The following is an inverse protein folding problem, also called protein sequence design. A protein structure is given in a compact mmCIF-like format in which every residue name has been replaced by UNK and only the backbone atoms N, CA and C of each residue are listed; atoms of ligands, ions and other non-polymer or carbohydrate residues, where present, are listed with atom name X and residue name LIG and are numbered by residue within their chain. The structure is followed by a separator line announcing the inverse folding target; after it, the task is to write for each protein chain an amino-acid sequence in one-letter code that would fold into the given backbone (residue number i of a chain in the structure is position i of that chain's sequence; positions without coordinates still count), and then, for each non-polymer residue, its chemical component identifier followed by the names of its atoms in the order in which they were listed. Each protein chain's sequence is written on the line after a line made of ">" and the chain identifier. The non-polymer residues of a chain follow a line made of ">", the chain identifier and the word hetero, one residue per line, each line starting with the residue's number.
data_IF_934986660482
#
_entry.id   IF_934986660482
#
_cell.length_a   1.000
_cell.length_b   1.000
_cell.length_c   1.000
_cell.angle_alpha   90.00
_cell.angle_beta   90.00
_cell.angle_gamma   90.00
#
_symmetry.space_group_name_H-M   'P 1'
#
loop_
_entity.id
_entity.type
_entity.pdbx_description
1 polymer ?
#
# COMPACT_ATOMS: atom_id res chain seq x y z
N UNK A 1 -19.02 16.76 -28.55
CA UNK A 1 -19.06 15.63 -28.21
C UNK A 1 -19.81 15.06 -26.75
N UNK A 2 -20.24 16.00 -25.89
CA UNK A 2 -20.61 15.35 -24.64
C UNK A 2 -22.14 14.66 -24.94
N UNK A 3 -22.96 15.89 -25.82
CA UNK A 3 -24.57 14.95 -25.77
C UNK A 3 -24.09 13.61 -26.65
N UNK A 4 -23.83 13.70 -27.85
CA UNK A 4 -23.71 12.49 -28.61
C UNK A 4 -23.25 10.68 -27.99
N UNK A 5 -22.51 11.38 -27.17
CA UNK A 5 -22.15 10.41 -26.20
C UNK A 5 -22.66 9.59 -25.21
N UNK A 6 -23.70 10.69 -24.48
CA UNK A 6 -24.73 9.99 -23.76
C UNK A 6 -26.14 9.20 -24.15
N UNK A 7 -25.95 9.39 -24.69
CA UNK A 7 -27.17 8.69 -25.53
C UNK A 7 -27.14 7.69 -26.93
N UNK A 8 -25.76 7.41 -27.55
CA UNK A 8 -25.43 6.86 -28.92
C UNK A 8 -25.11 4.79 -27.65
N UNK A 9 -25.92 4.32 -28.79
CA UNK A 9 -25.85 2.37 -28.65
C UNK A 9 -23.93 1.85 -28.80
N UNK A 10 -23.67 2.90 -29.95
CA UNK A 10 -22.16 2.22 -30.30
C UNK A 10 -21.12 1.84 -29.54
N UNK A 11 -20.26 1.01 -29.55
CA UNK A 11 -19.29 0.39 -28.67
C UNK A 11 -18.64 1.60 -27.98
N UNK A 12 -17.78 2.02 -27.22
CA UNK A 12 -16.94 2.35 -26.79
C UNK A 12 -15.71 2.98 -27.65
N UNK A 13 -15.39 1.89 -28.41
CA UNK A 13 -14.39 1.63 -29.42
C UNK A 13 -14.46 2.96 -30.38
N UNK A 14 -15.79 2.51 -31.02
CA UNK A 14 -16.38 3.19 -32.28
C UNK A 14 -16.33 4.79 -31.94
N UNK A 15 -16.90 5.32 -30.95
CA UNK A 15 -16.90 6.25 -30.69
C UNK A 15 -15.97 7.04 -30.48
N UNK A 16 -14.91 6.36 -30.11
CA UNK A 16 -13.59 7.16 -29.69
C UNK A 16 -13.04 7.46 -31.10
N UNK A 17 -12.68 5.86 -32.14
CA UNK A 17 -12.17 5.85 -33.27
C UNK A 17 -13.03 6.90 -34.36
N UNK A 18 -14.44 7.21 -34.16
CA UNK A 18 -15.04 8.23 -35.19
C UNK A 18 -14.56 9.63 -34.74
N UNK A 19 -14.08 9.99 -33.51
CA UNK A 19 -13.97 11.42 -32.76
C UNK A 19 -12.42 11.14 -33.25
N UNK A 20 -11.67 10.13 -33.28
CA UNK A 20 -10.04 10.43 -34.13
C UNK A 20 -9.92 10.50 -35.32
N UNK A 21 -10.74 9.71 -36.04
CA UNK A 21 -10.40 10.07 -37.60
C UNK A 21 -10.87 10.97 -38.66
N UNK A 22 -12.01 12.38 -37.48
CA UNK A 22 -12.31 13.95 -37.62
C UNK A 22 -11.06 14.87 -37.03
N UNK A 23 -9.75 14.26 -36.41
CA UNK A 23 -8.53 15.19 -35.94
C UNK A 23 -7.88 15.42 -36.69
N UNK A 24 -7.44 16.74 -37.06
CA UNK A 24 -6.23 16.66 -37.88
C UNK A 24 -5.10 15.98 -37.46
N UNK A 25 -3.76 15.51 -37.75
CA UNK A 25 -2.74 14.76 -37.33
C UNK A 25 -2.38 15.71 -36.91
N UNK A 26 -1.82 16.72 -36.93
CA UNK A 26 -1.08 17.73 -36.20
C UNK A 26 -1.68 18.23 -34.45
N UNK A 27 -2.61 17.80 -34.38
CA UNK A 27 -3.70 17.53 -33.35
C UNK A 27 -3.69 16.54 -32.28
N UNK A 28 -3.49 15.71 -33.32
CA UNK A 28 -3.20 14.18 -32.61
C UNK A 28 -2.22 13.84 -31.48
N UNK A 29 -1.17 14.66 -31.63
CA UNK A 29 -0.18 14.61 -30.40
C UNK A 29 -0.80 15.39 -29.59
N UNK A 30 -1.49 16.59 -29.48
CA UNK A 30 -2.01 16.77 -28.12
C UNK A 30 -3.14 16.15 -27.61
N UNK A 31 -3.24 14.87 -28.21
CA UNK A 31 -4.12 14.49 -27.75
C UNK A 31 -3.95 13.41 -26.25
N UNK A 32 -5.08 13.26 -25.36
CA UNK A 32 -4.65 12.27 -23.97
C UNK A 32 -4.58 10.81 -25.19
N UNK A 33 -3.73 9.58 -24.01
CA UNK A 33 -3.92 8.26 -24.48
C UNK A 33 -5.11 8.08 -24.82
N UNK A 34 -5.14 7.00 -25.84
CA UNK A 34 -6.69 6.60 -26.17
C UNK A 34 -7.36 5.99 -25.04
N UNK A 35 -6.29 5.34 -24.32
CA UNK A 35 -7.21 4.70 -22.97
C UNK A 35 -8.13 6.11 -22.35
N UNK A 36 -7.08 6.82 -21.86
CA UNK A 36 -7.92 7.79 -21.19
C UNK A 36 -9.13 8.43 -21.51
N UNK A 37 -8.70 8.31 -23.25
CA UNK A 37 -10.30 8.66 -24.17
C UNK A 37 -11.54 8.15 -23.72
N UNK A 38 -11.29 6.51 -23.87
CA UNK A 38 -11.78 5.50 -23.88
C UNK A 38 -12.87 5.62 -22.12
N UNK A 39 -12.05 5.78 -21.39
CA UNK A 39 -12.24 6.18 -19.82
C UNK A 39 -13.20 6.96 -19.36
N UNK A 40 -12.84 8.67 -20.68
CA UNK A 40 -13.72 9.73 -20.21
C UNK A 40 -15.45 9.48 -21.04
N UNK A 41 -14.90 8.59 -22.01
CA UNK A 41 -16.46 8.09 -23.12
C UNK A 41 -17.44 7.30 -22.06
N UNK A 42 -16.45 6.41 -21.24
CA UNK A 42 -17.28 5.63 -19.97
C UNK A 42 -18.08 6.30 -18.77
N UNK A 43 -17.11 7.07 -18.58
CA UNK A 43 -17.45 7.56 -17.24
C UNK A 43 -18.93 8.99 -17.55
N UNK A 44 -19.07 9.44 -18.93
CA UNK A 44 -19.56 10.26 -19.37
C UNK A 44 -21.36 9.30 -19.69
N UNK A 45 -21.11 8.42 -20.37
CA UNK A 45 -22.16 7.01 -20.15
C UNK A 45 -22.64 6.77 -19.08
N UNK A 46 -21.90 6.71 -18.27
CA UNK A 46 -22.48 6.02 -16.76
C UNK A 46 -23.25 6.93 -15.99
N UNK A 47 -22.63 8.49 -16.04
CA UNK A 47 -23.16 9.42 -15.31
C UNK A 47 -24.78 9.95 -16.35
N UNK A 48 -24.91 9.66 -17.56
CA UNK A 48 -26.00 10.10 -18.13
C UNK A 48 -27.04 8.76 -18.01
N UNK A 49 -26.98 7.80 -17.70
CA UNK A 49 -27.33 6.57 -17.81
C UNK A 49 -27.81 6.12 -16.13
N UNK A 50 -27.41 6.71 -15.23
CA UNK A 50 -27.76 6.75 -13.73
C UNK A 50 -27.04 7.66 -13.18
N UNK A 51 -28.31 9.21 -13.37
CA UNK A 51 -28.55 10.20 -13.03
C UNK A 51 -28.59 9.74 -10.95
N UNK A 52 -27.89 8.99 -10.24
CA UNK A 52 -27.42 9.04 -9.11
C UNK A 52 -26.86 10.34 -8.45
N UNK A 53 -27.57 11.28 -7.64
CA UNK A 53 -27.57 12.82 -7.39
C UNK A 53 -26.29 12.42 -6.49
N UNK A 54 -24.88 12.78 -7.02
CA UNK A 54 -23.89 12.28 -6.13
C UNK A 54 -24.13 13.16 -4.26
N UNK A 55 -23.98 12.07 -3.58
CA UNK A 55 -24.42 12.57 -2.09
C UNK A 55 -23.14 13.95 -1.70
N UNK A 56 -23.61 14.76 -0.76
CA UNK A 56 -22.99 15.36 -0.34
C UNK A 56 -22.66 15.78 0.74
N UNK A 57 -23.49 14.75 1.74
CA UNK A 57 -23.03 14.17 2.84
C UNK A 57 -22.85 12.51 2.97
N UNK A 58 -22.62 12.08 3.74
CA UNK A 58 -22.07 10.80 4.25
C UNK A 58 -23.93 10.21 4.78
N UNK A 59 -24.98 10.92 5.19
CA UNK A 59 -25.68 10.69 5.64
C UNK A 59 -26.75 10.46 4.87
N UNK A 60 -26.81 11.42 3.65
CA UNK A 60 -27.71 11.22 2.56
C UNK A 60 -26.72 9.99 1.10
N UNK A 61 -26.25 9.39 1.51
CA UNK A 61 -25.78 7.85 0.76
C UNK A 61 -26.94 7.16 0.72
N UNK A 62 -27.10 6.61 -0.68
CA UNK A 62 -28.36 5.80 -0.58
C UNK A 62 -27.69 4.60 -1.58
N UNK A 63 -27.78 3.13 -0.75
CA UNK A 63 -26.60 2.49 -1.83
C UNK A 63 -28.24 1.19 -1.99
N UNK A 64 -28.35 1.66 -3.61
CA UNK A 64 -29.01 0.75 -4.23
C UNK A 64 -28.63 -1.04 -4.21
N UNK A 65 -29.52 -1.74 -3.83
CA UNK A 65 -29.26 -3.37 -3.66
C UNK A 65 -28.43 -4.06 -4.51
N UNK A 66 -28.64 -3.36 -5.62
CA UNK A 66 -27.84 -3.62 -6.58
C UNK A 66 -26.35 -3.41 -6.67
N UNK A 67 -25.99 -2.37 -5.84
CA UNK A 67 -24.40 -2.03 -5.72
C UNK A 67 -23.97 -2.79 -4.10
N UNK A 68 -25.06 -3.90 -3.82
CA UNK A 68 -24.64 -4.42 -2.04
C UNK A 68 -24.12 -5.78 -2.54
N UNK A 69 -24.16 -6.09 -3.91
CA UNK A 69 -24.10 -7.76 -4.37
C UNK A 69 -22.98 -7.51 -5.17
N UNK A 70 -22.26 -8.66 -5.22
CA UNK A 70 -21.48 -8.98 -6.58
C UNK A 70 -22.20 -9.78 -7.72
N UNK A 71 -21.78 -9.37 -9.04
CA UNK A 71 -22.11 -9.88 -10.12
C UNK A 71 -22.16 -11.23 -10.15
N UNK A 72 -22.26 -12.35 -9.43
CA UNK A 72 -22.81 -13.41 -8.76
C UNK A 72 -23.71 -13.71 -7.89
N UNK A 73 -24.57 -12.68 -7.76
CA UNK A 73 -25.54 -12.15 -6.80
C UNK A 73 -25.23 -12.51 -5.26
N UNK A 74 -24.12 -12.37 -4.62
CA UNK A 74 -24.15 -13.00 -3.50
C UNK A 74 -23.50 -10.97 -2.55
N UNK A 75 -23.66 -11.45 -1.78
CA UNK A 75 -23.55 -10.25 -0.72
C UNK A 75 -22.25 -9.91 -0.25
N UNK A 76 -21.96 -8.45 -0.76
CA UNK A 76 -20.49 -7.89 -0.97
C UNK A 76 -20.53 -6.55 0.33
N UNK A 77 -21.89 -5.86 0.19
CA UNK A 77 -21.43 -4.86 1.77
C UNK A 77 -21.94 -5.39 2.56
N UNK A 78 -20.82 -5.92 3.70
CA UNK A 78 -20.74 -6.61 4.69
C UNK A 78 -21.77 -6.00 6.04
N UNK A 79 -20.99 -4.74 5.95
CA UNK A 79 -22.18 -3.91 7.13
C UNK A 79 -21.74 -2.17 6.78
N UNK A 80 -22.82 -1.62 7.01
CA UNK A 80 -23.21 0.00 7.05
C UNK A 80 -23.92 0.00 8.14
N UNK A 81 -22.94 1.40 8.85
CA UNK A 81 -23.37 2.16 10.43
C UNK A 81 -24.30 2.61 9.81
N UNK A 82 -24.97 3.26 9.12
CA UNK A 82 -26.02 4.08 8.90
C UNK A 82 -25.83 5.68 9.08
N UNK A 83 -27.00 6.43 9.68
CA UNK A 83 -27.08 7.93 8.94
C UNK A 83 -26.41 8.19 10.19
N UNK A 84 -25.09 8.31 10.46
CA UNK A 84 -24.25 8.88 12.03
C UNK A 84 -23.27 9.62 11.35
N UNK A 85 -22.77 10.86 11.47
CA UNK A 85 -21.65 11.31 10.89
C UNK A 85 -20.43 11.02 10.73
N UNK A 86 -20.33 9.76 11.30
CA UNK A 86 -19.16 8.85 11.34
C UNK A 86 -19.73 7.31 10.28
N UNK A 87 -20.67 7.67 9.78
CA UNK A 87 -21.20 6.49 8.71
C UNK A 87 -19.80 5.59 7.77
N UNK A 88 -19.66 4.41 8.09
CA UNK A 88 -18.95 3.39 7.96
C UNK A 88 -19.66 2.56 7.32
N UNK A 89 -18.65 2.04 5.70
CA UNK A 89 -18.99 1.43 4.85
C UNK A 89 -17.89 0.14 4.80
N UNK A 90 -18.26 -1.31 5.18
CA UNK A 90 -17.41 -2.49 4.84
C UNK A 90 -18.08 -3.05 3.79
N UNK A 91 -17.48 -3.62 2.71
CA UNK A 91 -16.97 -4.62 1.50
C UNK A 91 -16.04 -6.36 2.21
N UNK A 92 -16.86 -6.56 2.09
CA UNK A 92 -16.31 -8.63 2.11
C UNK A 92 -17.24 -9.44 1.65
N UNK A 93 -17.02 -10.59 0.94
CA UNK A 93 -17.88 -11.28 0.38
C UNK A 93 -17.37 -12.24 1.67
N UNK A 94 -19.02 -13.04 2.48
CA UNK A 94 -18.83 -14.10 3.62
C UNK A 94 -17.29 -15.19 3.21
N UNK A 95 -17.14 -15.47 1.99
CA UNK A 95 -16.20 -16.64 0.90
C UNK A 95 -14.52 -15.81 1.68
N UNK A 96 -14.35 -14.52 1.78
CA UNK A 96 -13.30 -13.40 1.75
C UNK A 96 -13.32 -13.51 3.39
N UNK A 97 -14.17 -13.50 4.39
CA UNK A 97 -14.20 -13.33 5.38
C UNK A 97 -14.14 -14.57 5.86
N UNK A 98 -14.30 -15.81 5.59
CA UNK A 98 -13.75 -17.31 6.12
C UNK A 98 -12.25 -17.68 5.94
N UNK A 99 -11.45 -16.53 4.34
CA UNK A 99 -9.93 -16.55 5.21
C UNK A 99 -9.90 -16.34 6.24
N UNK A 100 -10.23 -15.33 6.65
CA UNK A 100 -9.76 -14.39 8.17
C UNK A 100 -10.07 -15.41 9.16
N UNK A 101 -11.41 -15.79 9.31
CA UNK A 101 -11.35 -16.80 10.35
C UNK A 101 -10.69 -18.09 10.20
N UNK A 102 -10.24 -18.84 9.32
CA UNK A 102 -9.53 -19.90 9.43
C UNK A 102 -7.77 -19.21 9.49
N UNK A 103 -7.91 -18.08 9.54
CA UNK A 103 -6.73 -18.28 10.28
C UNK A 103 -5.76 -18.46 11.09
N UNK A 104 -6.16 -19.58 11.54
CA UNK A 104 -5.60 -20.12 12.74
C UNK A 104 -4.34 -21.62 11.96
N UNK A 105 -4.67 -21.21 10.55
CA UNK A 105 -3.59 -21.94 9.94
C UNK A 105 -2.22 -21.23 10.38
N UNK A 106 -1.02 -21.86 10.75
CA UNK A 106 0.21 -21.51 10.96
C UNK A 106 0.59 -20.27 10.19
N UNK A 107 0.13 -20.58 9.01
CA UNK A 107 0.87 -20.38 7.86
C UNK A 107 0.11 -18.51 7.17
N UNK A 108 -1.00 -18.29 7.36
CA UNK A 108 -1.64 -16.76 7.31
C UNK A 108 -1.35 -15.61 8.25
N UNK A 109 -0.57 -15.05 7.09
CA UNK A 109 -0.36 -13.58 7.48
C UNK A 109 -1.57 -12.47 7.07
N UNK A 110 -1.90 -11.69 7.66
CA UNK A 110 -2.84 -10.71 7.60
C UNK A 110 -2.03 -9.35 7.17
N UNK A 111 -2.24 -8.92 6.19
CA UNK A 111 -1.53 -7.39 5.70
C UNK A 111 -2.68 -6.18 6.12
N UNK A 112 -2.60 -5.42 6.89
CA UNK A 112 -3.09 -4.77 7.00
C UNK A 112 -2.45 -3.18 6.51
N UNK A 113 -3.21 -2.75 5.14
CA UNK A 113 -2.60 -1.55 4.09
C UNK A 113 -3.23 -0.50 4.85
N UNK A 114 -2.45 0.51 5.22
CA UNK A 114 -3.46 1.74 5.24
C UNK A 114 -2.78 2.98 4.17
N UNK A 115 -3.15 2.18 2.89
CA UNK A 115 -2.49 2.87 1.82
C UNK A 115 -3.56 3.72 1.82
N UNK A 116 -4.41 4.81 2.19
CA UNK A 116 -4.84 6.11 1.96
C UNK A 116 -4.61 6.83 0.36
N UNK A 117 -5.37 5.85 -0.50
CA UNK A 117 -5.05 6.02 -2.21
C UNK A 117 -5.87 6.85 -2.31
N UNK A 118 -5.84 8.35 -1.77
CA UNK A 118 -6.60 9.36 -1.54
C UNK A 118 -7.63 9.87 -3.08
N UNK A 119 -6.80 9.03 -3.84
CA UNK A 119 -7.00 9.28 -5.37
C UNK A 119 -8.05 8.50 -5.65
N UNK A 120 -8.71 7.75 -4.97
CA UNK A 120 -9.64 6.51 -5.39
C UNK A 120 -10.75 6.52 -4.02
N UNK A 121 -10.35 6.98 -3.09
CA UNK A 121 -11.34 7.52 -1.77
C UNK A 121 -12.32 8.47 -2.58
N UNK A 122 -13.89 8.34 -2.04
CA UNK A 122 -14.99 9.16 -2.68
C UNK A 122 -15.19 10.60 -1.72
N UNK A 123 -14.89 11.55 -2.23
CA UNK A 123 -14.70 12.67 -1.22
C UNK A 123 -15.38 12.84 0.12
N UNK A 124 -16.86 12.35 0.49
CA UNK A 124 -16.99 12.33 1.74
C UNK A 124 -16.59 11.13 2.57
N UNK A 125 -15.57 10.59 2.24
CA UNK A 125 -14.53 9.46 2.80
C UNK A 125 -13.23 10.15 3.43
N UNK A 126 -12.16 10.11 4.22
CA UNK A 126 -11.16 10.49 4.49
C UNK A 126 -9.90 9.57 4.38
N UNK A 127 -10.65 8.48 4.20
CA UNK A 127 -9.90 6.97 3.74
C UNK A 127 -10.43 5.52 3.11
N UNK A 128 -9.94 5.04 2.69
CA UNK A 128 -9.96 3.55 2.06
C UNK A 128 -8.80 2.71 2.85
N UNK A 129 -9.83 2.22 4.02
CA UNK A 129 -9.09 0.74 4.48
C UNK A 129 -8.75 -0.69 3.99
N UNK A 130 -7.62 -1.24 3.66
CA UNK A 130 -7.40 -2.60 3.02
C UNK A 130 -7.03 -3.96 4.21
N UNK A 131 -7.57 -4.73 4.29
CA UNK A 131 -7.02 -6.18 5.05
C UNK A 131 -7.23 -6.84 3.85
N UNK A 132 -5.88 -7.28 3.63
CA UNK A 132 -5.38 -8.28 2.55
C UNK A 132 -5.09 -9.46 3.60
N UNK A 133 -5.35 -10.65 2.37
CA UNK A 133 -4.76 -12.04 3.59
C UNK A 133 -4.28 -12.80 2.55
N UNK A 134 -3.34 -13.28 3.05
CA UNK A 134 -2.24 -14.83 2.60
C UNK A 134 -3.25 -15.97 2.13
N UNK A 135 -3.83 -16.25 0.95
CA UNK A 135 -4.67 -17.28 0.33
C UNK A 135 -3.81 -18.13 -0.54
N UNK A 136 -3.58 -19.68 -0.54
CA UNK A 136 -2.91 -20.31 -1.42
C UNK A 136 -1.61 -19.64 -1.50
N UNK A 137 -0.64 -18.87 -1.55
CA UNK A 137 0.60 -17.77 -1.75
C UNK A 137 0.26 -16.55 -2.02
N UNK A 138 -1.02 -15.80 -2.64
CA UNK A 138 -1.38 -14.69 -3.18
C UNK A 138 -1.51 -14.10 -2.26
N UNK A 139 -1.52 -12.44 -1.77
CA UNK A 139 -1.63 -11.75 -1.50
C UNK A 139 -3.56 -11.55 -1.88
N UNK A 140 -4.25 -11.36 -1.29
CA UNK A 140 -5.70 -11.05 -1.60
C UNK A 140 -6.26 -9.97 -1.17
N UNK A 141 -6.73 -9.40 -1.55
CA UNK A 141 -7.83 -8.20 -0.93
C UNK A 141 -9.02 -9.31 0.33
N UNK A 142 -9.44 -9.02 0.94
CA UNK A 142 -10.16 -9.80 1.78
C UNK A 142 -11.80 -8.83 2.30
N UNK A 143 -11.06 -7.58 3.29
CA UNK A 143 -12.00 -6.27 3.33
C UNK A 143 -11.81 -4.87 2.97
N UNK A 144 -12.47 -4.64 2.66
CA UNK A 144 -13.03 -2.82 1.74
C UNK A 144 -13.63 -1.93 3.00
N UNK A 145 -13.15 -1.13 3.72
CA UNK A 145 -13.61 -0.41 4.81
C UNK A 145 -13.47 1.19 4.27
N UNK A 146 -14.29 1.67 4.20
CA UNK A 146 -14.71 3.53 3.82
C UNK A 146 -14.37 4.29 5.51
N UNK A 147 -13.61 4.60 5.75
CA UNK A 147 -13.35 5.51 6.89
C UNK A 147 -14.00 6.91 6.92
N UNK A 148 -14.86 7.60 7.50
CA UNK A 148 -14.73 9.03 7.51
C UNK A 148 -13.59 9.58 8.72
N UNK A 149 -13.11 8.70 9.50
CA UNK A 149 -11.76 9.78 9.92
C UNK A 149 -10.52 8.45 9.90
N UNK A 150 -9.55 9.17 10.27
CA UNK A 150 -7.89 8.67 10.40
C UNK A 150 -7.97 7.28 10.89
N UNK A 151 -8.45 7.04 12.23
CA UNK A 151 -8.13 5.95 13.36
C UNK A 151 -9.49 5.27 13.92
N UNK A 152 -10.08 4.85 13.26
CA UNK A 152 -11.45 4.16 13.83
C UNK A 152 -11.50 2.48 13.75
N UNK A 153 -10.48 2.33 14.03
CA UNK A 153 -10.34 0.27 13.61
C UNK A 153 -11.58 -0.76 14.65
N UNK A 154 -11.87 0.08 15.11
CA UNK A 154 -13.08 -0.64 16.22
C UNK A 154 -13.84 -1.55 15.95
N UNK A 155 -14.41 -0.70 14.09
CA UNK A 155 -15.21 -1.78 13.15
C UNK A 155 -14.67 -2.86 12.63
N UNK A 156 -12.96 -3.05 12.52
CA UNK A 156 -13.48 -4.33 11.97
C UNK A 156 -13.68 -5.64 12.27
N UNK A 157 -14.10 -6.61 11.69
CA UNK A 157 -14.92 -7.89 11.99
C UNK A 157 -13.88 -8.71 12.78
N UNK A 158 -14.65 -9.46 14.48
CA UNK A 158 -13.49 -9.53 14.93
C UNK A 158 -13.38 -11.23 14.46
N UNK A 159 -11.38 -11.26 14.57
CA UNK A 159 -10.93 -12.18 14.11
C UNK A 159 -9.98 -12.44 15.08
N UNK A 160 -9.28 -13.33 15.11
CA UNK A 160 -7.95 -13.55 15.88
C UNK A 160 -6.95 -14.20 15.23
N UNK A 161 -6.26 -12.99 14.24
CA UNK A 161 -4.82 -13.16 13.34
C UNK A 161 -3.73 -13.50 14.14
N UNK A 162 -3.21 -14.81 13.73
CA UNK A 162 -1.38 -15.45 14.22
C UNK A 162 -0.88 -14.04 14.09
N UNK A 163 -0.35 -13.61 12.80
CA UNK A 163 0.44 -12.28 12.32
C UNK A 163 -0.16 -11.02 11.64
N UNK A 164 -0.16 -10.14 11.85
CA UNK A 164 -0.44 -9.18 11.33
C UNK A 164 0.81 -7.62 10.79
N UNK A 165 0.52 -7.74 9.37
CA UNK A 165 1.92 -6.74 9.44
C UNK A 165 1.29 -5.79 8.92
N UNK A 166 1.61 -4.64 9.18
CA UNK A 166 1.47 -3.13 9.29
C UNK A 166 2.12 -1.76 8.65
N UNK A 167 2.07 -1.35 8.32
CA UNK A 167 3.23 0.10 8.21
C UNK A 167 3.74 0.62 9.34
N UNK A 168 4.20 1.89 9.33
CA UNK A 168 4.97 2.61 10.65
C UNK A 168 4.24 3.72 11.13
N UNK A 169 2.51 3.51 10.84
CA UNK A 169 1.88 4.28 11.62
C UNK A 169 1.59 4.42 13.24
N UNK A 170 2.16 4.74 14.09
CA UNK A 170 2.01 5.01 15.46
C UNK A 170 1.02 4.80 15.87
N UNK A 171 -0.34 5.65 15.52
CA UNK A 171 -1.64 5.73 15.59
C UNK A 171 -2.11 4.48 15.22
N UNK A 172 -2.00 3.89 14.37
CA UNK A 172 -2.11 2.44 14.04
C UNK A 172 -1.75 1.37 14.39
N UNK A 173 -0.37 1.12 14.85
CA UNK A 173 0.13 0.16 15.68
C UNK A 173 -0.48 0.26 16.94
N UNK A 174 -0.74 1.50 17.57
CA UNK A 174 -1.29 1.51 19.10
C UNK A 174 -2.67 0.73 19.14
N UNK A 175 -3.58 0.67 17.74
CA UNK A 175 -5.19 0.80 17.71
C UNK A 175 -5.05 -1.24 17.55
N UNK A 176 -3.92 -1.49 16.42
CA UNK A 176 -4.21 -3.06 16.39
C UNK A 176 -3.49 -3.81 17.43
N UNK A 177 -2.46 -3.00 18.42
CA UNK A 177 -2.15 -4.08 19.65
C UNK A 177 -3.03 -4.24 20.44
N UNK A 178 -4.51 -2.74 20.80
CA UNK A 178 -5.24 -2.84 21.97
C UNK A 178 -6.54 -3.85 21.14
N UNK A 179 -6.92 -4.26 19.79
CA UNK A 179 -7.51 -4.80 18.85
C UNK A 179 -7.27 -6.63 19.06
N UNK A 180 -6.10 -6.73 18.64
CA UNK A 180 -5.66 -8.05 18.55
C UNK A 180 -4.15 -8.14 19.49
N UNK A 181 -4.51 -8.07 20.49
CA UNK A 181 -3.06 -8.17 21.97
C UNK A 181 -2.86 -9.45 21.70
N UNK A 182 -3.16 -10.74 21.18
CA UNK A 182 -2.47 -11.69 21.22
C UNK A 182 -1.93 -11.97 19.67
N UNK A 183 -1.45 -11.22 18.86
CA UNK A 183 -1.09 -11.20 17.44
C UNK A 183 0.24 -10.41 17.77
N UNK A 184 0.72 -11.74 16.69
CA UNK A 184 2.66 -10.92 16.32
C UNK A 184 2.83 -9.67 15.46
N UNK A 185 2.72 -8.87 15.82
CA UNK A 185 2.65 -7.46 15.17
C UNK A 185 4.21 -7.47 14.02
N UNK A 186 3.96 -6.64 13.05
CA UNK A 186 4.88 -6.58 12.30
C UNK A 186 5.52 -5.58 11.59
N UNK A 187 6.55 -5.31 11.00
CA UNK A 187 6.05 -3.88 10.41
C UNK A 187 6.26 -4.22 8.78
N UNK A 188 5.82 -3.73 7.81
CA UNK A 188 6.01 -4.15 6.35
C UNK A 188 7.31 -3.40 5.94
N UNK A 189 8.03 -4.33 5.25
CA UNK A 189 9.73 -4.04 4.63
C UNK A 189 9.15 -3.33 3.26
N UNK A 190 8.24 -3.71 3.00
CA UNK A 190 8.33 -2.21 1.18
C UNK A 190 8.33 -1.10 2.05
N UNK A 191 7.04 -0.61 2.94
CA UNK A 191 6.89 1.08 3.36
C UNK A 191 8.02 1.08 3.88
N UNK A 192 8.71 0.69 4.88
CA UNK A 192 10.31 0.81 5.08
C UNK A 192 10.97 1.17 4.08
N UNK A 193 11.44 0.28 3.23
CA UNK A 193 11.70 0.71 2.09
C UNK A 193 11.71 2.48 1.18
N UNK A 194 10.55 2.58 1.18
CA UNK A 194 10.00 3.83 0.44
C UNK A 194 9.84 4.68 1.62
N UNK A 195 10.34 4.70 2.91
CA UNK A 195 10.30 5.61 3.90
C UNK A 195 11.54 6.01 3.73
N UNK A 196 12.64 5.16 4.12
CA UNK A 196 14.24 5.53 3.50
C UNK A 196 14.73 6.21 2.08
N UNK A 197 13.72 6.24 1.07
CA UNK A 197 13.71 6.78 -0.02
C UNK A 197 13.04 7.90 -0.23
N UNK A 198 11.76 8.10 0.95
CA UNK A 198 11.16 9.12 0.88
C UNK A 198 12.39 10.76 2.07
N UNK A 199 12.98 10.36 2.77
CA UNK A 199 14.31 11.20 3.69
C UNK A 199 15.23 10.96 2.83
N UNK A 200 15.27 10.53 1.17
CA UNK A 200 16.74 10.81 0.62
C UNK A 200 16.26 11.78 -0.19
N UNK A 201 14.77 11.52 -0.55
CA UNK A 201 14.65 12.77 -1.40
C UNK A 201 13.90 13.93 -0.48
N UNK A 202 13.66 13.93 0.83
CA UNK A 202 13.10 15.32 1.69
C UNK A 202 14.64 16.14 2.25
N UNK A 203 15.71 15.37 2.43
CA UNK A 203 16.86 16.12 2.53
C UNK A 203 17.71 15.96 1.50
N UNK A 204 16.68 16.54 0.22
CA UNK A 204 17.67 16.75 -1.15
C UNK A 204 18.85 15.86 -1.81
N UNK A 205 19.22 14.53 -1.13
CA UNK A 205 20.06 13.80 -1.20
C UNK A 205 19.52 12.65 -3.13
N UNK A 206 18.53 13.31 -3.38
CA UNK A 206 18.13 12.76 -4.83
C UNK A 206 19.48 12.17 -5.69
N UNK A 207 20.12 13.80 -6.12
CA UNK A 207 20.94 13.35 -7.11
C UNK A 207 22.01 12.97 -6.59
N UNK A 208 23.17 12.80 -5.59
CA UNK A 208 23.38 12.15 -4.86
C UNK A 208 23.53 10.65 -4.68
N UNK A 209 22.23 9.93 -4.72
CA UNK A 209 21.94 8.77 -4.47
C UNK A 209 21.31 8.06 -6.06
N UNK A 210 21.29 8.99 -7.15
CA UNK A 210 21.44 8.46 -8.12
C UNK A 210 22.86 8.56 -9.09
N UNK A 211 23.88 9.52 -8.58
CA UNK A 211 25.18 9.53 -9.24
C UNK A 211 26.17 8.94 -8.80
N UNK A 212 26.17 8.51 -7.12
CA UNK A 212 27.17 7.75 -6.55
C UNK A 212 26.64 6.58 -5.82
N UNK A 213 27.55 5.59 -6.59
CA UNK A 213 26.81 4.31 -6.56
C UNK A 213 27.48 3.70 -4.81
N UNK A 214 28.33 3.90 -4.58
CA UNK A 214 28.87 3.78 -2.94
C UNK A 214 27.36 4.37 -2.02
N UNK A 215 27.17 5.51 -1.73
CA UNK A 215 26.19 5.98 -1.53
C UNK A 215 24.61 5.28 -1.39
N UNK A 216 24.72 5.18 -2.47
CA UNK A 216 23.47 4.09 -3.21
C UNK A 216 23.04 3.15 -2.36
N UNK A 217 24.29 2.44 -2.40
CA UNK A 217 24.54 1.18 -1.30
C UNK A 217 24.40 1.31 -0.54
N UNK A 218 25.35 2.25 0.86
CA UNK A 218 24.94 2.61 2.15
C UNK A 218 23.54 2.84 2.17
N UNK A 219 22.85 3.70 1.31
CA UNK A 219 21.31 4.07 2.23
C UNK A 219 20.36 2.81 1.63
N UNK A 220 20.80 1.82 0.76
CA UNK A 220 20.32 0.34 0.62
C UNK A 220 20.11 -0.37 1.58
N UNK A 221 21.47 -0.20 1.90
CA UNK A 221 21.55 -1.29 3.56
C UNK A 221 20.92 -1.00 4.25
N UNK A 222 20.67 0.39 4.99
CA UNK A 222 19.81 0.49 5.86
C UNK A 222 18.56 -0.36 5.79
N UNK A 223 17.47 -0.14 5.17
CA UNK A 223 16.47 -1.23 5.42
C UNK A 223 16.55 -3.15 5.84
N UNK A 224 17.91 -3.32 5.09
CA UNK A 224 18.26 -4.54 5.14
C UNK A 224 18.51 -5.27 6.62
N UNK A 225 19.17 -3.99 7.21
CA UNK A 225 19.09 -4.32 8.77
C UNK A 225 17.96 -4.57 9.61
N UNK A 226 17.19 -4.57 9.09
CA UNK A 226 15.32 -5.32 9.55
C UNK A 226 15.82 -6.83 9.42
N UNK A 227 16.33 -7.54 8.80
CA UNK A 227 16.45 -8.93 8.32
C UNK A 227 17.37 -9.37 9.40
N UNK A 228 18.41 -8.76 10.37
CA UNK A 228 19.04 -8.67 11.27
C UNK A 228 18.63 -9.39 12.65
N UNK A 229 19.06 -10.57 13.41
CA UNK A 229 19.04 -10.17 14.91
C UNK A 229 18.62 -9.18 15.27
N UNK A 230 18.14 -8.46 16.41
CA UNK A 230 18.08 -7.52 17.15
C UNK A 230 19.24 -7.23 17.46
N UNK A 231 19.78 -8.09 18.66
CA UNK A 231 21.16 -7.50 19.28
C UNK A 231 22.26 -6.86 18.05
N UNK A 232 21.89 -7.10 16.62
CA UNK A 232 23.19 -6.91 15.83
C UNK A 232 22.69 -5.75 14.75
N UNK A 233 21.41 -5.14 15.11
CA UNK A 233 21.04 -3.95 14.59
C UNK A 233 22.09 -2.72 14.31
N UNK A 234 21.85 -2.37 15.88
CA UNK A 234 22.84 -1.31 16.36
C UNK A 234 23.95 -1.39 15.88
N UNK A 235 24.84 -2.72 16.58
CA UNK A 235 26.35 -2.87 16.11
C UNK A 235 26.24 -2.52 14.40
N UNK A 236 25.61 -2.81 13.62
CA UNK A 236 26.13 -3.05 12.23
C UNK A 236 25.18 -1.73 11.63
N UNK A 237 24.76 -0.98 12.30
CA UNK A 237 24.23 0.47 12.08
C UNK A 237 25.30 1.39 12.28
N UNK A 238 26.22 1.36 13.40
CA UNK A 238 27.19 2.24 13.22
C UNK A 238 28.42 1.74 12.49
N UNK A 239 28.27 0.32 12.23
CA UNK A 239 29.54 0.45 11.26
C UNK A 239 29.07 0.99 9.90
N UNK A 240 27.87 0.84 9.31
CA UNK A 240 27.24 1.66 7.90
C UNK A 240 27.68 2.68 8.17
N UNK A 241 26.95 3.76 9.17
CA UNK A 241 27.44 4.93 10.01
C UNK A 241 28.73 5.69 9.70
N UNK A 242 29.62 4.62 9.62
CA UNK A 242 31.38 5.19 10.38
C UNK A 242 31.88 5.44 8.64
N UNK A 243 31.06 4.87 7.68
CA UNK A 243 31.33 4.76 6.67
C UNK A 243 30.99 6.13 5.35
N UNK A 244 29.99 6.52 5.87
CA UNK A 244 29.62 7.82 5.30
C UNK A 244 30.68 9.01 5.35
N UNK A 245 31.06 9.74 4.25
CA UNK A 245 31.81 10.63 4.00
C UNK A 245 31.76 11.76 4.97
N UNK A 246 33.52 12.41 5.47
CA UNK A 246 33.30 13.28 6.79
C UNK A 246 32.53 14.43 6.27
N UNK A 247 32.31 14.68 5.17
CA UNK A 247 31.71 16.12 4.26
C UNK A 247 30.24 15.53 4.73
N UNK A 248 29.76 14.71 4.66
CA UNK A 248 27.96 14.05 4.74
C UNK A 248 27.54 13.98 6.05
N UNK A 249 28.69 13.85 7.65
CA UNK A 249 28.53 13.65 8.63
C UNK A 249 28.10 14.92 9.56
N UNK A 250 28.39 16.12 8.58
CA UNK A 250 28.07 17.44 8.81
C UNK A 250 26.46 17.57 8.92
N UNK A 251 26.09 16.67 7.86
CA UNK A 251 24.63 16.98 8.09
C UNK A 251 23.81 16.57 8.86
N UNK A 252 23.58 16.79 10.63
CA UNK A 252 23.52 16.40 11.42
C UNK A 252 21.70 16.09 11.56
N UNK A 253 20.89 16.14 10.47
CA UNK A 253 19.65 15.87 10.17
C UNK A 253 19.38 14.45 10.00
N UNK A 254 20.43 13.82 9.20
CA UNK A 254 19.91 12.08 8.69
C UNK A 254 20.12 11.63 9.81
N UNK A 255 20.86 11.00 11.16
CA UNK A 255 20.80 10.32 12.37
C UNK A 255 19.23 10.56 12.78
N UNK A 256 18.95 12.00 13.02
CA UNK A 256 17.73 11.78 14.30
C UNK A 256 16.18 11.31 13.69
N UNK A 257 16.15 11.24 12.34
CA UNK A 257 15.12 10.30 11.81
C UNK A 257 14.58 9.57 10.86
N UNK A 258 16.44 8.79 10.27
CA UNK A 258 16.66 7.75 10.05
C UNK A 258 16.78 6.26 10.68
N UNK A 259 17.02 7.18 12.92
CA UNK A 259 17.45 6.43 13.78
C UNK A 259 15.76 6.35 14.39
N UNK A 260 14.86 7.72 14.23
CA UNK A 260 13.51 7.70 14.51
C UNK A 260 12.83 5.91 13.64
N UNK A 261 12.87 6.05 12.66
CA UNK A 261 12.57 5.30 11.46
C UNK A 261 12.82 3.98 11.42
N UNK A 262 14.22 3.73 12.22
CA UNK A 262 14.50 2.12 12.46
C UNK A 262 13.93 2.27 13.92
N UNK A 263 14.15 2.83 14.75
CA UNK A 263 13.85 2.82 16.21
C UNK A 263 12.08 2.15 16.14
N UNK A 264 11.02 2.51 15.61
CA UNK A 264 9.95 2.32 15.04
C UNK A 264 9.82 0.77 14.62
N UNK A 265 11.08 -0.46 14.12
CA UNK A 265 10.87 -1.37 13.98
C UNK A 265 11.41 -2.34 14.60
N UNK A 266 10.14 -2.41 15.73
CA UNK A 266 10.45 -3.76 16.37
C UNK A 266 9.54 -4.78 15.48
N UNK A 267 9.96 -5.92 15.22
CA UNK A 267 9.87 -7.25 14.87
C UNK A 267 9.73 -7.44 13.46
N UNK A 268 9.99 -7.89 12.31
CA UNK A 268 9.32 -9.20 11.88
C UNK A 268 10.33 -10.15 11.31
N UNK A 269 10.01 -11.38 12.34
CA UNK A 269 10.54 -12.12 11.84
C UNK A 269 10.01 -13.23 10.79
N UNK A 270 10.40 -13.29 9.36
CA UNK A 270 10.27 -13.83 8.62
C UNK A 270 10.13 -13.49 7.42
N UNK A 271 10.56 -14.11 5.99
CA UNK A 271 10.87 -13.26 4.87
C UNK A 271 9.57 -15.13 4.36
N UNK A 272 8.88 -15.31 3.19
CA UNK A 272 7.88 -16.15 2.41
C UNK A 272 8.26 -16.66 1.31
N UNK A 273 9.19 -17.11 0.47
CA UNK A 273 9.34 -18.54 0.51
C UNK A 273 9.43 -17.81 -1.62
N UNK A 274 9.84 -16.89 -2.04
CA UNK A 274 9.92 -16.74 -3.73
C UNK A 274 11.55 -16.38 -4.05
N UNK A 275 11.83 -17.09 -5.52
CA UNK A 275 13.38 -16.80 -5.46
C UNK A 275 14.43 -15.93 -5.21
N UNK A 276 13.77 -14.20 -4.88
CA UNK A 276 14.31 -13.42 -4.11
C UNK A 276 14.50 -13.64 -2.48
N UNK A 277 13.77 -14.26 -2.37
CA UNK A 277 13.70 -14.86 -0.78
C UNK A 277 14.99 -15.72 -0.38
N UNK A 278 14.72 -17.06 -0.98
CA UNK A 278 16.23 -17.79 -0.70
C UNK A 278 17.23 -17.12 -1.25
N UNK A 279 17.76 -16.08 -2.06
CA UNK A 279 18.91 -15.47 -1.92
C UNK A 279 19.23 -14.63 -0.79
N UNK A 280 18.05 -13.85 -0.31
CA UNK A 280 17.96 -13.43 1.25
C UNK A 280 18.85 -14.51 2.16
N UNK A 281 18.15 -15.42 2.47
CA UNK A 281 18.04 -16.80 3.61
C UNK A 281 19.35 -16.84 3.00
N UNK A 282 20.07 -17.08 1.55
CA UNK A 282 21.29 -17.85 1.85
C UNK A 282 21.99 -16.90 2.08
N UNK A 283 22.17 -15.28 2.04
CA UNK A 283 22.80 -14.48 2.61
C UNK A 283 23.15 -14.08 3.79
N UNK A 284 22.06 -14.66 4.58
CA UNK A 284 22.03 -14.37 6.17
C UNK A 284 22.34 -15.43 6.67
N UNK A 285 22.22 -16.78 6.10
CA UNK A 285 22.63 -17.83 6.80
C UNK A 285 23.90 -18.10 6.16
N UNK A 286 24.77 -17.22 5.24
CA UNK A 286 26.40 -17.37 5.24
C UNK A 286 27.40 -17.29 6.25
N UNK A 287 28.04 -17.78 7.36
CA UNK A 287 28.56 -17.98 8.03
C UNK A 287 29.87 -17.23 7.96
N UNK A 288 30.55 -17.23 7.03
CA UNK A 288 31.78 -16.88 6.61
C UNK A 288 31.89 -15.20 6.65
N UNK A 289 30.68 -14.11 6.50
CA UNK A 289 30.61 -13.00 6.25
C UNK A 289 30.02 -12.57 7.33
N UNK A 290 30.53 -10.92 7.96
CA UNK A 290 29.83 -10.43 8.80
C UNK A 290 28.50 -9.87 8.82
N UNK A 291 28.12 -9.05 9.68
CA UNK A 291 26.58 -8.87 9.57
C UNK A 291 26.84 -7.82 8.87
N UNK A 292 27.72 -6.48 8.53
CA UNK A 292 28.09 -5.68 7.67
C UNK A 292 28.08 -6.19 6.07
N UNK A 293 28.42 -7.15 6.17
CA UNK A 293 28.95 -7.51 4.68
C UNK A 293 27.80 -8.48 4.28
N UNK A 294 26.52 -9.05 4.94
CA UNK A 294 25.27 -9.37 4.78
C UNK A 294 24.64 -7.92 3.96
N UNK A 295 24.43 -7.07 4.98
CA UNK A 295 23.31 -6.20 4.82
C UNK A 295 24.12 -5.40 3.16
N UNK A 296 25.24 -5.46 3.10
CA UNK A 296 25.87 -4.39 2.05
C UNK A 296 25.77 -5.04 0.79
N UNK A 297 25.42 -6.76 1.02
CA UNK A 297 25.19 -7.91 -0.24
C UNK A 297 23.81 -7.82 -0.34
N UNK A 298 23.16 -7.54 0.65
CA UNK A 298 21.50 -7.44 0.50
C UNK A 298 21.22 -6.31 -0.36
N UNK A 299 22.14 -5.04 -0.05
CA UNK A 299 21.72 -3.70 -0.62
C UNK A 299 21.52 -3.93 -2.45
N UNK A 300 22.59 -4.99 -2.75
CA UNK A 300 22.39 -5.31 -4.11
C UNK A 300 20.94 -5.87 -4.53
N UNK A 301 19.93 -6.34 -3.53
CA UNK A 301 18.77 -7.02 -4.10
C UNK A 301 17.10 -6.35 -3.59
N UNK A 302 18.17 -5.26 -2.19
CA UNK A 302 16.85 -4.33 -2.32
C UNK A 302 16.58 -3.22 -3.09
N UNK A 303 15.60 -2.95 -3.49
CA UNK A 303 15.48 -1.90 -4.41
C UNK A 303 14.39 -1.06 -3.53
N UNK A 304 14.64 0.28 -3.31
CA UNK A 304 13.94 1.27 -2.92
C UNK A 304 13.04 1.98 -3.64
N UNK A 305 12.97 1.98 -4.95
CA UNK A 305 12.06 2.14 -5.99
C UNK A 305 11.24 1.03 -6.50
N UNK A 306 10.25 0.99 -6.25
CA UNK A 306 9.04 0.69 -7.30
C UNK A 306 8.15 1.60 -7.32
N UNK A 307 7.83 2.57 -8.20
CA UNK A 307 7.14 3.22 -8.58
C UNK A 307 5.90 1.86 -8.76
#
# INVERSE_FOLDING_TARGET
>A
MSEAVKQSSLTIHTIVADAVSKISDNAISSLPNLQNLKRNVRKIRQRSQNPLSLPTTRDSIVIDLQYTITARNRTFLYFDSGSIDQRILIFSAKKQLKILENANYIYIYIYIYLDGTFSVVPELYFQLYTIHATYLSHIVPVVYILLPGKHDLNLIPNFDPPNIMVDYERATINEIKKQFPNSNLSGCFFHLCQNVYHAVIRFGLKILYSENEDFSKQIRSLPALALLPVPDVIPTFDEIKAQFPAEEKEQSYVEGEIIQALAGVRKSRRIHQTRQETRILNIMNEPTITNFEKVMALAHIISLNKS
#
